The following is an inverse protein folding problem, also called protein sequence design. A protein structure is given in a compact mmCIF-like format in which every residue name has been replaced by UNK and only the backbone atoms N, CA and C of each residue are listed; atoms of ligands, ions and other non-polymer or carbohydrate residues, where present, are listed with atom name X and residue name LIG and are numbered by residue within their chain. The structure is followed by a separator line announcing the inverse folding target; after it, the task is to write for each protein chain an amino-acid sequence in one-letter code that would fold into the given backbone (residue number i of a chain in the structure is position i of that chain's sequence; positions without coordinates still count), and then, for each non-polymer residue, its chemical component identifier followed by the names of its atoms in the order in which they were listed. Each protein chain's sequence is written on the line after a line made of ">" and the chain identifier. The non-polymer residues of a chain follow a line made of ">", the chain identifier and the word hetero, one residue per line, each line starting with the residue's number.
data_IF_190586815990
#
_entry.id   IF_190586815990
#
_cell.length_a   1.000
_cell.length_b   1.000
_cell.length_c   1.000
_cell.angle_alpha   90.00
_cell.angle_beta   90.00
_cell.angle_gamma   90.00
#
_symmetry.space_group_name_H-M   'P 1'
#
loop_
_entity.id
_entity.type
_entity.pdbx_description
1 polymer ?
#
# COMPACT_ATOMS: atom_id res chain seq x y z
N UNK A 1 39.15 6.69 4.32
CA UNK A 1 38.13 7.37 4.23
C UNK A 1 36.68 6.19 4.14
N UNK A 2 36.11 6.02 5.55
CA UNK A 2 35.65 4.51 5.80
C UNK A 2 34.24 4.94 5.50
N UNK A 3 33.48 4.42 4.25
CA UNK A 3 32.65 3.79 4.04
C UNK A 3 31.36 3.67 5.22
N UNK A 4 30.59 4.80 5.66
CA UNK A 4 29.83 4.54 6.44
C UNK A 4 28.12 3.98 5.66
N UNK A 5 28.25 2.79 6.19
CA UNK A 5 27.27 1.48 6.03
C UNK A 5 25.69 1.48 7.23
N UNK A 6 25.32 3.12 6.85
CA UNK A 6 24.21 3.36 7.63
C UNK A 6 22.85 2.31 6.97
N UNK A 7 22.18 1.26 7.90
CA UNK A 7 21.31 0.83 8.34
C UNK A 7 20.99 -0.43 7.58
N UNK A 8 21.08 -1.69 8.12
CA UNK A 8 20.50 -2.55 7.88
C UNK A 8 20.28 -3.33 8.82
N UNK A 9 20.38 -2.85 10.21
CA UNK A 9 20.27 -3.23 11.81
C UNK A 9 18.92 -2.95 12.94
N UNK A 10 17.89 -2.96 12.30
CA UNK A 10 16.24 -2.91 12.50
C UNK A 10 15.23 -3.67 11.94
N UNK A 11 16.24 -4.60 11.18
CA UNK A 11 15.04 -5.70 10.41
C UNK A 11 14.69 -6.91 11.51
N UNK A 12 15.06 -7.03 12.79
CA UNK A 12 14.80 -8.17 13.64
C UNK A 12 14.06 -7.65 14.34
N UNK A 13 13.56 -6.39 14.93
CA UNK A 13 12.50 -6.36 15.82
C UNK A 13 11.05 -6.23 15.14
N UNK A 14 10.65 -6.00 13.85
CA UNK A 14 9.79 -5.89 13.05
C UNK A 14 8.90 -7.73 13.05
N UNK A 15 9.94 -8.53 13.03
CA UNK A 15 9.51 -9.85 13.02
C UNK A 15 8.86 -10.66 14.62
N UNK A 16 9.60 -9.97 15.41
CA UNK A 16 9.25 -10.58 16.38
C UNK A 16 7.24 -9.57 16.77
N UNK A 17 7.65 -8.32 16.59
CA UNK A 17 6.30 -7.62 16.75
C UNK A 17 5.42 -8.25 15.81
N UNK A 18 5.63 -8.40 14.46
CA UNK A 18 4.71 -9.17 13.86
C UNK A 18 3.78 -10.60 14.54
N UNK A 19 4.94 -11.70 15.01
CA UNK A 19 4.37 -12.65 15.49
C UNK A 19 3.94 -12.33 16.79
N UNK A 20 3.84 -11.65 17.64
CA UNK A 20 3.25 -11.22 18.79
C UNK A 20 1.60 -10.34 18.64
N UNK A 21 1.47 -9.96 17.41
CA UNK A 21 0.06 -9.97 16.81
C UNK A 21 -0.65 -10.68 16.74
N UNK A 22 -2.20 -10.68 17.37
CA UNK A 22 -3.40 -11.71 16.88
C UNK A 22 -3.57 -11.40 15.08
N UNK A 23 -4.18 -12.62 14.78
CA UNK A 23 -4.57 -12.87 13.78
C UNK A 23 -5.41 -11.47 13.19
N UNK A 24 -6.13 -11.03 13.82
CA UNK A 24 -6.96 -9.76 13.53
C UNK A 24 -6.28 -8.66 13.27
N UNK A 25 -5.43 -7.86 14.84
CA UNK A 25 -4.70 -6.83 14.32
C UNK A 25 -3.20 -7.38 13.00
N UNK A 26 -2.94 -8.36 12.82
CA UNK A 26 -2.67 -8.48 11.49
C UNK A 26 -3.06 -7.96 10.55
N UNK A 27 -4.79 -8.30 10.22
CA UNK A 27 -5.18 -8.14 8.97
C UNK A 27 -5.44 -7.12 9.20
N UNK A 28 -5.71 -5.79 10.32
CA UNK A 28 -6.16 -4.28 10.20
C UNK A 28 -4.72 -3.75 10.14
N UNK A 29 -3.61 -3.78 10.59
CA UNK A 29 -2.08 -3.62 9.93
C UNK A 29 -1.65 -3.81 8.72
N UNK A 30 -2.12 -5.07 8.22
CA UNK A 30 -2.35 -5.01 6.73
C UNK A 30 -3.14 -4.41 5.80
N UNK A 31 -4.04 -3.90 6.10
CA UNK A 31 -5.18 -3.61 5.68
C UNK A 31 -4.58 -1.59 5.40
N UNK A 32 -4.26 -1.12 6.47
CA UNK A 32 -3.32 0.02 6.79
C UNK A 32 -2.20 -0.01 5.99
N UNK A 33 -1.73 -1.04 5.73
CA UNK A 33 -0.38 -1.10 5.16
C UNK A 33 -0.38 -1.04 3.54
N UNK A 34 -1.72 -1.55 3.35
CA UNK A 34 -2.31 -1.62 2.32
C UNK A 34 -2.85 -0.23 1.40
N UNK A 35 -3.57 0.64 2.38
CA UNK A 35 -4.01 1.72 1.95
C UNK A 35 -2.65 2.96 1.63
N UNK A 36 -1.82 2.56 2.37
CA UNK A 36 -0.39 3.62 2.16
C UNK A 36 -0.20 3.22 0.54
N UNK A 37 0.08 1.74 0.10
CA UNK A 37 0.91 1.35 -0.73
C UNK A 37 -0.09 1.85 -2.64
N UNK A 38 -1.99 1.77 -1.94
CA UNK A 38 -2.38 2.25 -3.27
C UNK A 38 -2.63 3.44 -3.35
N UNK A 39 -2.27 4.57 -2.49
CA UNK A 39 -2.30 6.06 -2.18
C UNK A 39 -1.15 6.35 -3.23
N UNK A 40 0.09 5.68 -2.86
CA UNK A 40 1.46 5.87 -3.29
C UNK A 40 1.26 5.55 -4.97
N UNK A 41 0.84 4.42 -5.53
CA UNK A 41 0.53 4.55 -6.99
C UNK A 41 -1.02 5.23 -7.36
N UNK A 42 -1.47 5.45 -6.79
CA UNK A 42 -2.33 6.68 -7.50
C UNK A 42 -1.84 8.08 -7.38
N UNK A 43 -0.73 8.14 -6.70
CA UNK A 43 -0.32 9.70 -6.91
C UNK A 43 0.71 9.43 -7.75
N UNK A 44 1.57 8.87 -7.82
CA UNK A 44 2.55 8.33 -8.95
C UNK A 44 1.73 8.22 -11.06
N UNK A 45 0.70 7.84 -10.20
CA UNK A 45 -0.08 7.77 -11.98
C UNK A 45 -0.48 8.94 -12.12
N UNK A 46 -1.30 9.90 -11.24
CA UNK A 46 -1.44 11.15 -11.88
C UNK A 46 0.00 12.33 -12.01
N UNK A 47 1.28 12.31 -11.61
CA UNK A 47 2.03 13.02 -11.67
C UNK A 47 2.52 12.54 -13.13
N UNK A 48 1.76 11.35 -14.30
CA UNK A 48 1.72 11.03 -15.38
C UNK A 48 0.58 11.34 -16.50
N UNK A 49 0.54 11.40 -17.47
CA UNK A 49 -0.90 11.61 -18.86
C UNK A 49 -1.86 11.05 -18.25
N UNK A 50 -2.32 10.13 -17.37
CA UNK A 50 -3.01 9.87 -16.56
C UNK A 50 -4.29 10.46 -16.02
N UNK A 51 -5.42 10.72 -15.97
CA UNK A 51 -6.82 10.67 -14.65
C UNK A 51 -6.78 9.37 -14.15
N UNK A 52 -6.78 9.51 -13.10
CA UNK A 52 -6.49 8.08 -11.81
C UNK A 52 -7.45 8.31 -10.81
N UNK A 53 -8.11 7.16 -9.97
CA UNK A 53 -9.08 7.53 -9.39
C UNK A 53 -8.71 5.85 -8.41
N UNK A 54 -9.08 5.76 -7.06
CA UNK A 54 -8.93 4.36 -6.39
C UNK A 54 -10.57 4.22 -5.89
N UNK A 55 -11.38 3.15 -6.51
CA UNK A 55 -12.98 2.81 -6.58
C UNK A 55 -12.68 1.98 -5.54
N UNK A 56 -13.79 1.64 -4.70
CA UNK A 56 -14.23 0.84 -3.91
C UNK A 56 -15.58 0.08 -4.71
N UNK A 57 -15.39 -1.15 -4.96
CA UNK A 57 -16.96 -1.59 -5.84
C UNK A 57 -17.29 -2.76 -5.32
N UNK A 58 -17.22 -3.26 -3.88
CA UNK A 58 -18.22 -4.06 -3.06
C UNK A 58 -17.61 -3.49 -1.18
N UNK A 59 -18.84 -3.73 -0.56
CA UNK A 59 -18.07 -3.63 0.67
C UNK A 59 -17.58 -4.58 1.10
N UNK A 60 -16.43 -4.69 1.99
CA UNK A 60 -15.48 -5.16 2.49
C UNK A 60 -15.54 -6.79 3.40
N UNK A 61 -17.14 -6.62 4.04
CA UNK A 61 -17.88 -7.98 4.15
C UNK A 61 -18.56 -9.38 2.83
N UNK A 62 -18.24 -8.47 1.69
CA UNK A 62 -18.38 -9.27 0.49
C UNK A 62 -17.03 -9.90 0.02
N UNK A 63 -16.07 -8.69 -0.30
CA UNK A 63 -14.54 -8.76 -0.67
C UNK A 63 -13.24 -8.22 0.14
N UNK A 64 -12.19 -8.80 0.90
CA UNK A 64 -11.31 -7.89 1.65
C UNK A 64 -10.34 -7.10 0.44
N UNK A 65 -10.59 -7.83 -0.97
CA UNK A 65 -9.71 -7.21 -1.98
C UNK A 65 -11.38 -6.28 -3.01
N UNK A 66 -11.94 -5.03 -2.70
CA UNK A 66 -12.73 -4.67 -3.20
C UNK A 66 -12.11 -3.27 -3.38
N UNK A 67 -10.71 -2.84 -3.73
CA UNK A 67 -10.46 -1.43 -4.16
C UNK A 67 -9.52 -1.92 -5.50
N UNK A 68 -9.91 -1.09 -6.72
CA UNK A 68 -9.47 -1.39 -8.37
C UNK A 68 -8.76 0.31 -8.12
N UNK A 69 -7.58 0.05 -8.86
CA UNK A 69 -6.70 1.81 -9.03
C UNK A 69 -7.29 2.05 -11.00
N UNK A 70 -8.09 2.69 -11.26
CA UNK A 70 -8.78 3.04 -12.72
C UNK A 70 -7.55 4.20 -13.34
N UNK A 71 -7.14 4.04 -13.88
CA UNK A 71 -6.19 4.56 -15.03
C UNK A 71 -7.41 5.44 -16.43
N UNK A 72 -7.11 6.32 -16.46
CA UNK A 72 -7.49 6.63 -17.88
C UNK A 72 -6.98 7.84 -18.68
N UNK A 73 -6.12 7.35 -19.83
CA UNK A 73 -5.24 8.26 -20.58
C UNK A 73 -5.89 9.83 -20.72
N UNK A 74 -5.18 10.91 -20.53
CA UNK A 74 -5.93 12.29 -20.67
C UNK A 74 -6.21 12.39 -22.13
N UNK A 75 -5.54 11.86 -23.19
CA UNK A 75 -5.88 12.12 -24.45
C UNK A 75 -6.64 11.04 -25.14
N UNK A 76 -7.68 10.73 -24.42
CA UNK A 76 -8.91 9.92 -25.21
C UNK A 76 -10.31 11.56 -25.27
N UNK A 77 -9.97 11.63 -26.89
CA UNK A 77 -10.75 12.28 -27.90
C UNK A 77 -11.90 12.41 -27.09
#
# INVERSE_FOLDING_TARGET
>A
MSEKKDSASNVSGVEEIVKSLTAVERAVLGLMCKDIIDMGRLLWIKEHEFEAKLVKYVPPSISPENRLLVANYKNHL
#
